data_IF_464433056832
#
_entry.id   IF_464433056832
#
_cell.length_a   1.000
_cell.length_b   1.000
_cell.length_c   1.000
_cell.angle_alpha   90.00
_cell.angle_beta   90.00
_cell.angle_gamma   90.00
#
_symmetry.space_group_name_H-M   'P 1'
#
loop_
_entity.id
_entity.type
_entity.pdbx_description
1 polymer ?
#
# COMPACT_ATOMS: atom_id res chain seq x y z
N UNK A 1 9.97 -14.93 23.68
CA UNK A 1 9.98 -13.72 22.09
C UNK A 1 9.03 -12.93 22.35
N UNK A 2 8.02 -13.38 22.84
CA UNK A 2 6.58 -12.65 22.70
C UNK A 2 6.62 -11.27 24.07
N UNK A 3 7.33 -11.38 24.87
CA UNK A 3 7.13 -10.09 25.94
C UNK A 3 8.32 -8.90 25.18
N UNK A 4 9.30 -9.49 24.58
CA UNK A 4 9.71 -8.31 23.62
C UNK A 4 9.27 -7.81 22.34
N UNK A 5 8.23 -8.08 21.92
CA UNK A 5 7.42 -7.75 20.70
C UNK A 5 6.46 -7.11 21.44
N UNK A 6 5.80 -7.34 22.74
CA UNK A 6 5.05 -6.14 23.09
C UNK A 6 5.26 -5.58 23.97
N UNK A 7 6.95 -5.22 24.47
CA UNK A 7 7.42 -4.54 25.01
C UNK A 7 8.02 -3.08 23.93
N UNK A 8 7.99 -3.50 22.76
CA UNK A 8 8.45 -2.70 21.70
C UNK A 8 7.50 -2.08 21.61
N UNK A 9 6.17 -2.55 20.93
CA UNK A 9 4.77 -1.58 20.80
C UNK A 9 4.75 -0.42 22.16
N UNK A 10 4.81 -1.42 23.56
CA UNK A 10 4.44 -0.51 24.48
C UNK A 10 5.62 0.84 24.23
N UNK A 11 6.69 0.31 24.32
CA UNK A 11 7.54 1.71 24.04
C UNK A 11 7.20 2.88 22.93
N UNK A 12 6.62 2.28 21.70
CA UNK A 12 6.15 3.19 20.59
C UNK A 12 5.14 3.86 21.13
N UNK A 13 3.98 3.45 22.13
CA UNK A 13 3.21 4.11 22.21
C UNK A 13 3.05 5.14 23.75
N UNK A 14 4.18 4.79 24.59
CA UNK A 14 4.89 5.76 25.51
C UNK A 14 5.67 6.74 24.98
N UNK A 15 6.18 6.57 24.02
CA UNK A 15 6.71 7.95 22.45
C UNK A 15 5.87 8.93 22.35
N UNK A 16 4.66 8.20 21.65
CA UNK A 16 3.82 8.64 21.09
C UNK A 16 2.85 9.83 22.22
N UNK A 17 2.66 9.35 23.14
CA UNK A 17 2.02 10.06 24.22
C UNK A 17 2.57 11.13 24.99
N UNK A 18 4.05 10.84 25.10
CA UNK A 18 5.07 11.62 26.04
C UNK A 18 5.24 12.85 24.61
N UNK A 19 5.48 12.52 23.60
CA UNK A 19 5.26 13.40 22.25
C UNK A 19 4.08 14.36 22.23
N UNK A 20 3.01 13.91 22.52
CA UNK A 20 1.33 14.58 22.11
C UNK A 20 1.29 15.20 23.58
N UNK A 21 2.06 14.74 24.99
CA UNK A 21 2.09 15.47 25.94
C UNK A 21 2.87 17.03 26.72
N UNK A 22 3.97 16.42 25.72
CA UNK A 22 4.73 17.26 25.62
C UNK A 22 4.03 18.82 24.97
N UNK A 23 3.73 18.28 23.50
CA UNK A 23 3.05 19.13 22.66
C UNK A 23 2.01 19.88 23.07
N UNK A 24 1.12 19.39 24.25
CA UNK A 24 -0.24 20.04 24.76
C UNK A 24 0.13 20.90 25.83
N UNK A 25 1.18 20.70 26.51
CA UNK A 25 1.39 21.64 27.91
C UNK A 25 2.15 22.64 27.26
N UNK A 26 3.05 22.54 26.18
CA UNK A 26 4.22 23.61 25.76
C UNK A 26 3.14 24.94 24.87
N UNK A 27 2.86 26.04 26.26
CA UNK A 27 2.73 27.36 25.83
C UNK A 27 4.18 27.83 25.51
N UNK A 28 4.51 27.06 24.01
CA UNK A 28 5.87 28.02 23.48
C UNK A 28 5.57 28.65 22.37
N UNK A 29 4.40 29.46 22.09
CA UNK A 29 4.88 30.39 20.86
C UNK A 29 6.61 31.26 20.87
N UNK A 30 6.86 31.33 19.92
CA UNK A 30 7.81 31.93 19.47
C UNK A 30 9.33 31.74 19.85
N UNK A 31 10.17 30.56 19.80
CA UNK A 31 11.47 30.13 19.30
C UNK A 31 12.10 28.93 19.39
N UNK A 32 12.82 28.89 18.92
CA UNK A 32 13.65 27.98 17.65
C UNK A 32 13.94 27.02 18.86
N UNK A 33 13.51 25.90 19.26
CA UNK A 33 13.79 24.92 20.54
C UNK A 33 15.07 23.74 19.52
N UNK A 34 16.57 23.94 20.34
CA UNK A 34 17.27 22.54 19.87
C UNK A 34 16.92 21.79 19.98
N UNK A 35 17.65 20.91 19.11
CA UNK A 35 17.10 18.98 19.33
C UNK A 35 18.06 18.76 20.51
N UNK A 36 19.35 19.19 21.04
CA UNK A 36 20.14 19.02 21.91
C UNK A 36 19.78 19.02 22.91
N UNK A 37 18.66 20.52 23.08
CA UNK A 37 17.91 20.65 24.82
C UNK A 37 16.46 19.88 24.84
N UNK A 38 16.24 18.79 23.84
CA UNK A 38 15.19 17.98 23.84
C UNK A 38 15.92 16.68 24.42
N UNK A 39 16.92 16.28 24.05
CA UNK A 39 17.66 15.09 24.21
C UNK A 39 18.13 15.25 26.09
N UNK A 40 18.45 16.42 26.59
CA UNK A 40 18.90 16.57 27.71
C UNK A 40 17.41 16.85 28.66
N UNK A 41 16.59 17.15 28.51
CA UNK A 41 15.07 17.25 29.20
C UNK A 41 14.50 16.07 29.23
N UNK A 42 15.05 14.62 28.54
CA UNK A 42 14.50 13.07 27.93
C UNK A 42 15.11 11.92 29.12
N UNK A 43 16.41 12.40 29.33
CA UNK A 43 17.70 11.41 29.97
C UNK A 43 17.10 10.94 31.46
N UNK A 44 16.64 12.10 31.92
CA UNK A 44 16.74 11.61 33.43
C UNK A 44 15.56 10.90 33.54
N UNK A 45 14.45 10.89 32.99
CA UNK A 45 13.15 10.51 32.92
C UNK A 45 12.95 8.91 32.40
N UNK A 46 13.73 9.09 31.18
CA UNK A 46 14.31 7.64 30.90
C UNK A 46 14.98 6.38 31.39
N UNK A 47 15.53 6.85 32.52
CA UNK A 47 16.45 6.63 33.43
C UNK A 47 15.52 5.72 34.30
N UNK A 48 14.48 6.98 34.82
CA UNK A 48 13.82 6.79 36.06
C UNK A 48 12.81 5.40 35.47
N UNK A 49 12.46 5.39 34.12
CA UNK A 49 11.55 4.72 33.99
C UNK A 49 12.20 3.28 33.71
N UNK A 50 13.10 2.92 33.44
CA UNK A 50 14.08 1.64 33.17
C UNK A 50 14.21 1.35 34.61
N UNK A 51 14.22 1.94 35.90
CA UNK A 51 15.03 1.80 36.87
C UNK A 51 13.27 0.73 37.86
N UNK A 52 12.55 1.62 37.49
CA UNK A 52 10.65 1.72 37.74
C UNK A 52 10.71 -0.33 36.89
N UNK A 53 11.05 -0.22 35.70
CA UNK A 53 10.72 -1.52 34.98
C UNK A 53 11.84 -2.35 35.43
N UNK A 54 13.12 -2.32 35.71
CA UNK A 54 14.27 -3.37 36.74
C UNK A 54 13.42 -3.86 38.24
N UNK A 55 12.64 -3.08 38.73
CA UNK A 55 12.03 -3.43 40.02
C UNK A 55 11.19 -4.11 39.76
N UNK A 56 10.50 -4.01 39.16
CA UNK A 56 8.82 -4.55 38.90
C UNK A 56 9.48 -6.02 38.04
N UNK A 57 10.58 -6.79 38.15
CA UNK A 57 11.07 -7.95 37.79
C UNK A 57 11.13 -8.74 38.36
N UNK A 58 11.32 -8.20 39.83
CA UNK A 58 12.13 -9.67 41.59
C UNK A 58 10.53 -9.40 42.36
N UNK A 59 9.49 -9.34 41.79
CA UNK A 59 8.06 -9.83 42.56
C UNK A 59 7.65 -11.30 42.59
N UNK A 60 7.61 -12.24 43.20
CA UNK A 60 6.86 -13.16 43.72
C UNK A 60 6.42 -13.17 44.23
N UNK A 61 5.03 -13.31 45.17
CA UNK A 61 3.96 -13.97 45.68
C UNK A 61 3.10 -12.93 46.48
N UNK A 62 2.17 -12.95 47.76
CA UNK A 62 1.49 -11.84 47.92
C UNK A 62 1.26 -11.46 49.27
N UNK A 63 1.53 -9.84 49.64
CA UNK A 63 0.66 -9.15 50.27
C UNK A 63 0.44 -7.92 50.27
N UNK A 64 -0.69 -7.58 50.46
CA UNK A 64 -1.75 -6.34 50.58
C UNK A 64 -0.78 -5.56 51.52
N UNK A 65 -0.58 -4.45 51.81
CA UNK A 65 -0.56 -3.60 52.53
C UNK A 65 -0.48 -2.15 52.10
N UNK A 66 -1.40 -1.55 52.85
CA UNK A 66 -1.87 -0.32 52.13
C UNK A 66 -0.96 0.96 52.62
N UNK A 67 -1.02 1.60 51.66
CA UNK A 67 -0.75 2.99 51.12
C UNK A 67 0.93 3.87 51.26
N UNK A 68 0.68 5.11 50.78
CA UNK A 68 -0.47 5.58 50.28
C UNK A 68 -0.39 6.29 49.01
N UNK A 69 -1.66 5.84 48.26
CA UNK A 69 -1.79 6.12 47.55
C UNK A 69 -2.44 8.20 47.12
N UNK A 70 -1.38 8.75 47.30
CA UNK A 70 -1.67 10.40 47.06
C UNK A 70 -0.97 10.89 46.43
N UNK A 71 -0.99 10.95 44.85
CA UNK A 71 -0.74 11.88 43.87
C UNK A 71 0.05 11.33 42.80
N UNK A 72 -1.19 10.99 42.21
CA UNK A 72 -1.47 10.67 40.90
C UNK A 72 -2.77 11.38 40.26
N UNK A 73 -2.64 11.75 39.55
CA UNK A 73 -3.65 12.34 38.61
C UNK A 73 -4.96 11.54 38.12
N UNK A 74 -6.36 12.08 38.82
CA UNK A 74 -7.36 11.05 38.39
C UNK A 74 -7.50 10.63 36.90
N UNK A 75 -7.27 10.95 36.20
CA UNK A 75 -6.53 10.50 34.99
C UNK A 75 -6.25 9.16 34.27
N UNK A 76 -4.94 8.39 35.41
CA UNK A 76 -4.20 7.91 35.30
C UNK A 76 -5.06 6.27 36.28
N UNK A 77 -5.93 6.51 36.95
CA UNK A 77 -7.07 5.35 37.74
C UNK A 77 -7.90 5.06 36.46
N UNK A 78 -8.80 5.65 35.93
CA UNK A 78 -9.23 5.32 34.41
C UNK A 78 -8.37 4.24 33.48
N UNK A 79 -7.17 4.71 33.23
CA UNK A 79 -6.44 3.49 32.43
C UNK A 79 -6.19 2.23 33.19
N UNK A 80 -5.50 1.88 34.79
CA UNK A 80 -5.35 0.60 34.92
C UNK A 80 -6.55 -0.11 34.92
N UNK A 81 -7.87 0.84 34.88
CA UNK A 81 -9.58 -0.46 35.10
C UNK A 81 -9.80 -0.55 33.82
N UNK A 82 -9.16 0.10 33.15
CA UNK A 82 -9.27 -0.46 31.68
C UNK A 82 -8.72 -1.36 31.40
N UNK A 83 -7.54 -1.91 31.53
CA UNK A 83 -6.31 -2.46 31.62
C UNK A 83 -6.65 -4.00 32.17
N UNK A 84 -6.79 -3.73 33.47
CA UNK A 84 -7.57 -5.51 34.17
C UNK A 84 -9.06 -5.84 33.80
N UNK A 85 -9.71 -4.85 32.91
CA UNK A 85 -11.09 -5.10 32.57
C UNK A 85 -10.37 -5.92 31.02
N UNK A 86 -9.21 -5.47 30.00
CA UNK A 86 -9.14 -6.19 29.24
C UNK A 86 -8.23 -7.32 29.32
N UNK A 87 -7.81 -7.27 30.83
CA UNK A 87 -7.23 -8.87 31.09
C UNK A 87 -8.01 -9.75 31.82
N UNK A 88 -9.25 -9.60 31.84
CA UNK A 88 -10.55 -10.54 31.87
C UNK A 88 -11.55 -11.30 31.45
N UNK A 89 -11.14 -11.10 30.18
CA UNK A 89 -12.14 -11.22 29.03
C UNK A 89 -11.48 -12.76 28.40
N UNK A 90 -10.24 -13.44 28.89
CA UNK A 90 -9.58 -14.98 28.54
C UNK A 90 -10.12 -15.87 29.55
N UNK A 91 -11.50 -16.22 29.46
CA UNK A 91 -11.69 -17.78 30.13
C UNK A 91 -12.95 -17.86 29.36
N UNK A 92 -13.00 -18.65 28.28
CA UNK A 92 -14.62 -19.58 27.85
C UNK A 92 -14.52 -21.11 28.83
N UNK A 93 -15.80 -20.91 29.80
CA UNK A 93 -15.88 -22.36 30.05
C UNK A 93 -16.62 -22.90 28.61
N UNK A 94 -15.85 -24.88 28.21
CA UNK A 94 -16.73 -25.12 27.34
C UNK A 94 -17.99 -25.61 28.18
N UNK A 95 -19.19 -26.10 27.29
CA UNK A 95 -20.30 -26.25 27.32
C UNK A 95 -21.50 -27.20 26.54
N UNK A 96 -22.28 -27.83 27.21
CA UNK A 96 -21.66 -29.36 26.30
C UNK A 96 -22.65 -30.06 25.58
N UNK A 97 -22.02 -31.28 25.58
CA UNK A 97 -22.96 -32.28 24.39
C UNK A 97 -24.43 -32.80 24.93
N UNK A 98 -25.36 -32.43 24.02
CA UNK A 98 -26.17 -33.37 24.22
C UNK A 98 -27.33 -32.67 22.94
N UNK A 99 -28.45 -33.58 22.19
CA UNK A 99 -28.81 -34.91 21.84
C UNK A 99 -28.73 -35.30 20.53
N UNK A 100 -28.85 -35.94 20.17
CA UNK A 100 -29.29 -36.48 18.74
C UNK A 100 -30.46 -37.34 19.12
N UNK A 101 -31.53 -36.92 17.83
CA UNK A 101 -33.16 -36.87 18.08
C UNK A 101 -33.12 -36.81 16.07
N UNK A 102 -33.32 -38.42 15.59
CA UNK A 102 -33.57 -38.69 14.48
C UNK A 102 -34.79 -38.73 13.91
N UNK A 103 -35.56 -37.99 13.44
CA UNK A 103 -36.46 -38.01 12.01
C UNK A 103 -36.92 -36.72 11.62
N UNK A 104 -37.03 -36.62 10.50
CA UNK A 104 -37.28 -35.06 9.43
C UNK A 104 -37.57 -35.66 7.63
N UNK A 105 -38.74 -36.09 7.89
CA UNK A 105 -39.33 -36.07 6.60
C UNK A 105 -38.58 -36.14 5.23
N UNK A 106 -38.29 -36.77 4.19
CA UNK A 106 -37.84 -37.38 3.22
C UNK A 106 -38.31 -36.25 1.51
N UNK A 107 -38.86 -35.03 2.00
CA UNK A 107 -39.82 -35.00 1.07
C UNK A 107 -39.24 -33.14 1.16
N UNK A 108 -37.88 -32.49 1.46
CA UNK A 108 -37.38 -31.27 0.80
C UNK A 108 -36.41 -31.37 0.49
N UNK A 109 -36.41 -31.17 -0.76
CA UNK A 109 -35.58 -30.65 -2.09
C UNK A 109 -34.85 -29.66 -1.69
N UNK A 110 -33.89 -29.53 -0.84
CA UNK A 110 -33.10 -28.27 -0.93
C UNK A 110 -31.97 -28.10 -2.03
N UNK A 111 -32.66 -27.53 -3.00
CA UNK A 111 -32.11 -27.15 -3.66
C UNK A 111 -30.63 -25.91 -2.62
N UNK A 112 -29.43 -26.25 -3.26
CA UNK A 112 -28.13 -25.57 -2.74
C UNK A 112 -28.60 -23.88 -2.97
N UNK A 113 -28.86 -23.42 -1.45
CA UNK A 113 -29.41 -22.27 -1.16
C UNK A 113 -27.61 -21.36 -1.48
N UNK A 114 -27.64 -21.02 -2.55
CA UNK A 114 -26.77 -19.60 -2.71
C UNK A 114 -27.93 -19.20 -3.16
N UNK A 115 -28.08 -17.92 -2.11
CA UNK A 115 -28.70 -16.59 -2.06
C UNK A 115 -28.69 -16.40 -3.48
N UNK A 116 -29.82 -16.18 -4.35
CA UNK A 116 -29.99 -15.44 -5.86
C UNK A 116 -29.74 -14.13 -5.35
N UNK A 117 -29.01 -13.48 -6.52
CA UNK A 117 -28.43 -12.47 -6.37
C UNK A 117 -29.85 -11.33 -6.69
N UNK A 118 -29.87 -10.64 -6.45
CA UNK A 118 -31.00 -9.69 -6.94
C UNK A 118 -30.60 -9.15 -8.23
N UNK A 119 -31.79 -9.15 -8.96
CA UNK A 119 -31.45 -8.75 -11.04
C UNK A 119 -30.76 -6.90 -10.74
N UNK A 120 -30.92 -6.31 -9.77
CA UNK A 120 -30.02 -5.33 -9.84
C UNK A 120 -28.61 -5.17 -9.25
N UNK A 121 -28.65 -6.06 -8.57
CA UNK A 121 -27.57 -6.43 -8.06
C UNK A 121 -26.31 -7.31 -8.97
N UNK A 122 -27.05 -7.92 -9.81
CA UNK A 122 -26.58 -9.01 -10.71
C UNK A 122 -25.86 -7.87 -11.55
N UNK A 123 -27.00 -6.88 -12.19
CA UNK A 123 -26.21 -5.92 -13.21
C UNK A 123 -24.93 -4.96 -12.72
N UNK A 124 -25.38 -4.28 -11.61
CA UNK A 124 -24.24 -3.42 -10.83
C UNK A 124 -23.01 -4.54 -10.76
N UNK A 125 -22.56 -5.99 -10.25
CA UNK A 125 -21.84 -6.67 -10.58
C UNK A 125 -21.16 -6.87 -12.41
N UNK A 126 -22.21 -7.38 -12.88
CA UNK A 126 -21.21 -7.74 -14.33
C UNK A 126 -21.10 -6.21 -14.84
N UNK A 127 -21.83 -4.86 -14.43
CA UNK A 127 -21.23 -3.73 -15.33
C UNK A 127 -20.08 -3.13 -14.88
N UNK A 128 -19.66 -3.45 -13.45
CA UNK A 128 -17.72 -3.47 -12.90
C UNK A 128 -16.93 -4.69 -13.71
N UNK A 129 -17.94 -6.11 -13.72
CA UNK A 129 -16.54 -6.87 -14.59
C UNK A 129 -16.38 -6.75 -15.56
N UNK A 130 -17.41 -5.74 -16.41
CA UNK A 130 -16.99 -6.04 -17.66
C UNK A 130 -16.28 -4.28 -17.66
N UNK A 131 -16.12 -3.69 -17.46
CA UNK A 131 -15.46 -2.53 -17.36
C UNK A 131 -14.24 -3.08 -16.90
N UNK A 132 -14.15 -3.58 -15.85
CA UNK A 132 -12.60 -3.78 -15.73
C UNK A 132 -12.10 -5.07 -16.95
N UNK A 133 -12.98 -5.72 -17.53
CA UNK A 133 -12.17 -6.47 -18.72
C UNK A 133 -11.94 -5.81 -19.98
N UNK A 134 -12.87 -4.50 -19.83
CA UNK A 134 -12.87 -3.86 -20.89
C UNK A 134 -11.13 -2.62 -20.62
N UNK A 135 -10.96 -2.78 -19.55
CA UNK A 135 -9.56 -2.00 -19.33
C UNK A 135 -8.23 -3.29 -19.23
N UNK A 136 -8.40 -3.84 -18.96
CA UNK A 136 -7.14 -5.42 -19.14
C UNK A 136 -7.86 -5.53 -20.77
N UNK A 137 -8.31 -5.80 -21.57
CA UNK A 137 -8.06 -5.82 -22.83
C UNK A 137 -7.16 -4.41 -23.01
N UNK A 138 -7.64 -3.08 -23.12
CA UNK A 138 -7.39 -2.08 -23.29
C UNK A 138 -5.41 -2.05 -22.87
N UNK A 139 -4.90 -2.37 -22.41
CA UNK A 139 -3.88 -2.69 -21.24
C UNK A 139 -3.18 -3.66 -22.05
N UNK A 140 -3.80 -4.80 -23.04
CA UNK A 140 -2.68 -5.72 -23.73
C UNK A 140 -2.42 -4.94 -25.03
N UNK A 141 -0.45 -4.93 -24.99
CA UNK A 141 -0.19 -4.13 -25.88
C UNK A 141 -0.06 -4.86 -27.16
N UNK A 142 -0.33 -3.50 -28.42
CA UNK A 142 -0.18 -3.76 -29.39
C UNK A 142 1.14 -4.18 -29.62
N UNK A 143 1.72 -3.62 -30.06
CA UNK A 143 3.76 -3.86 -29.65
C UNK A 143 4.40 -4.60 -28.58
N UNK A 144 4.52 -5.81 -28.98
CA UNK A 144 5.10 -6.15 -27.72
C UNK A 144 6.43 -5.60 -26.83
N UNK A 145 7.18 -4.44 -27.77
CA UNK A 145 8.12 -3.47 -26.98
C UNK A 145 7.52 -2.59 -26.10
N UNK A 146 5.96 -2.26 -26.08
CA UNK A 146 5.53 -1.10 -25.62
C UNK A 146 5.32 -1.40 -24.16
N UNK A 147 5.52 -2.61 -23.23
CA UNK A 147 5.31 -2.98 -22.20
C UNK A 147 6.29 -2.23 -20.90
N UNK A 148 7.66 -2.07 -22.16
CA UNK A 148 8.40 -1.72 -21.36
C UNK A 148 8.62 -0.48 -21.36
N UNK A 149 7.67 0.97 -22.22
CA UNK A 149 7.69 2.23 -22.13
C UNK A 149 6.79 2.66 -21.09
N UNK A 150 7.52 3.79 -20.49
CA UNK A 150 6.89 4.47 -19.58
C UNK A 150 5.39 5.10 -19.81
N UNK A 151 4.99 5.34 -21.27
CA UNK A 151 3.55 5.31 -21.74
C UNK A 151 2.44 4.18 -21.50
N UNK A 152 2.57 2.98 -21.62
CA UNK A 152 2.12 2.02 -21.32
C UNK A 152 2.47 1.75 -19.58
N UNK A 153 2.79 1.74 -18.38
CA UNK A 153 3.37 2.13 -17.60
C UNK A 153 2.19 2.84 -16.63
N UNK A 154 2.31 4.29 -17.63
CA UNK A 154 1.28 5.34 -17.06
C UNK A 154 -0.03 5.08 -17.43
N UNK A 155 -0.71 4.22 -18.31
CA UNK A 155 -1.78 3.47 -18.99
C UNK A 155 -2.22 2.86 -17.50
N UNK A 156 -1.60 1.57 -17.49
CA UNK A 156 -1.38 0.85 -16.23
C UNK A 156 -2.30 1.43 -15.02
N UNK A 157 -0.91 2.53 -14.58
CA UNK A 157 -1.49 3.39 -13.24
C UNK A 157 -2.89 3.87 -13.50
N UNK A 158 -3.10 4.66 -14.85
CA UNK A 158 -4.76 5.12 -15.12
C UNK A 158 -5.52 4.06 -15.08
N UNK A 159 -5.65 3.20 -15.48
CA UNK A 159 -6.65 1.50 -14.92
C UNK A 159 -6.62 1.32 -13.35
N UNK A 160 -5.70 0.91 -12.58
CA UNK A 160 -5.45 0.93 -11.58
C UNK A 160 -6.56 1.87 -10.56
N UNK A 161 -6.08 2.83 -10.32
CA UNK A 161 -7.12 4.16 -10.26
C UNK A 161 -8.37 4.20 -10.43
N UNK A 162 -8.85 4.43 -11.80
CA UNK A 162 -9.94 3.89 -12.48
C UNK A 162 -10.97 3.17 -11.80
N UNK A 163 -10.73 1.66 -12.26
CA UNK A 163 -10.74 1.01 -11.24
C UNK A 163 -11.01 0.89 -9.86
N UNK A 164 -10.21 1.61 -9.17
CA UNK A 164 -10.16 1.62 -7.81
C UNK A 164 -11.51 2.98 -7.15
N UNK A 165 -11.15 3.98 -8.03
CA UNK A 165 -12.62 4.74 -8.20
C UNK A 165 -13.80 3.81 -8.39
N UNK A 166 -13.90 3.33 -9.13
CA UNK A 166 -15.11 2.22 -9.63
C UNK A 166 -15.81 1.71 -8.25
N UNK A 167 -14.47 1.21 -7.14
CA UNK A 167 -15.23 0.92 -5.82
C UNK A 167 -15.92 1.61 -5.16
N UNK A 168 -15.25 2.70 -5.29
CA UNK A 168 -15.63 3.92 -4.26
C UNK A 168 -17.40 4.13 -5.30
N UNK A 169 -17.80 3.95 -6.60
CA UNK A 169 -19.03 4.12 -6.68
C UNK A 169 -19.77 3.40 -6.92
N UNK A 170 -19.62 1.72 -6.91
CA UNK A 170 -19.84 0.37 -6.33
C UNK A 170 -20.30 0.52 -4.88
N UNK A 171 -19.47 1.00 -3.91
CA UNK A 171 -19.86 1.19 -2.69
C UNK A 171 -21.19 1.79 -2.46
N UNK A 172 -21.34 3.66 -2.94
CA UNK A 172 -22.48 4.01 -3.07
C UNK A 172 -23.50 3.53 -3.50
N UNK A 173 -23.44 3.05 -4.91
CA UNK A 173 -24.95 2.49 -5.69
C UNK A 173 -25.47 1.14 -4.74
N UNK A 174 -24.41 0.67 -3.97
CA UNK A 174 -25.05 -0.70 -3.06
C UNK A 174 -25.60 0.08 -2.34
N UNK A 175 -25.62 0.88 -1.39
CA UNK A 175 -25.85 1.62 0.14
C UNK A 175 -25.66 0.93 0.77
N UNK A 176 -24.10 0.71 1.12
CA UNK A 176 -23.71 -0.12 1.40
C UNK A 176 -22.94 1.15 2.89
N UNK A 177 -23.42 1.18 3.89
CA UNK A 177 -22.63 1.78 4.87
C UNK A 177 -21.60 1.00 5.10
N UNK A 178 -20.32 2.11 6.12
CA UNK A 178 -18.83 1.67 6.64
C UNK A 178 -19.80 0.83 7.65
N UNK A 179 -21.28 0.84 8.88
CA UNK A 179 -21.29 0.32 9.59
C UNK A 179 -21.85 -1.25 9.73
N UNK A 180 -22.08 -1.33 8.31
CA UNK A 180 -22.61 -2.76 7.79
C UNK A 180 -21.82 -3.63 7.36
N UNK A 181 -20.43 -3.63 7.45
CA UNK A 181 -19.37 -3.95 7.46
C UNK A 181 -18.76 -5.17 9.05
N UNK A 182 -18.77 -6.00 8.58
CA UNK A 182 -17.83 -6.96 9.35
C UNK A 182 -16.56 -6.73 9.72
N UNK A 183 -16.16 -6.66 10.94
CA UNK A 183 -14.78 -6.08 11.82
C UNK A 183 -13.31 -6.65 10.84
N UNK A 184 -13.41 -8.13 10.62
CA UNK A 184 -12.76 -8.79 9.55
C UNK A 184 -12.53 -7.75 8.57
N UNK A 185 -13.40 -7.30 7.93
CA UNK A 185 -13.43 -6.72 6.48
C UNK A 185 -12.44 -5.11 6.54
N UNK A 186 -13.17 -4.57 7.52
CA UNK A 186 -12.27 -3.04 8.20
C UNK A 186 -10.84 -3.70 8.20
N UNK A 187 -10.36 -4.81 9.23
CA UNK A 187 -9.14 -4.95 9.26
C UNK A 187 -8.37 -5.23 8.10
N UNK A 188 -8.82 -5.85 6.79
CA UNK A 188 -8.44 -6.52 5.58
C UNK A 188 -8.45 -5.32 4.53
N UNK A 189 -9.20 -4.60 4.79
CA UNK A 189 -9.28 -3.39 3.70
C UNK A 189 -8.02 -2.26 4.24
N UNK A 190 -7.69 -2.68 5.52
CA UNK A 190 -7.10 -1.62 6.12
C UNK A 190 -5.73 -1.86 5.87
N UNK A 191 -5.56 -3.02 6.03
CA UNK A 191 -4.07 -4.13 5.97
C UNK A 191 -3.73 -3.78 4.27
N UNK A 192 -4.96 -3.89 3.39
CA UNK A 192 -4.27 -3.90 1.93
C UNK A 192 -3.63 -2.22 1.24
N UNK A 193 -4.86 -1.59 2.21
CA UNK A 193 -4.39 -0.16 2.14
C UNK A 193 -3.19 0.14 2.44
N UNK A 194 -2.49 -0.32 3.16
CA UNK A 194 -1.39 0.79 4.03
C UNK A 194 -0.03 -0.25 2.86
N UNK A 195 -0.65 -1.86 2.62
CA UNK A 195 0.32 -2.09 1.59
C UNK A 195 0.63 -1.63 0.26
N UNK A 196 -0.63 -1.06 -0.33
CA UNK A 196 -0.34 -0.16 -1.45
C UNK A 196 0.34 1.38 -0.79
N UNK A 197 -0.09 1.90 0.07
CA UNK A 197 0.77 2.52 0.07
C UNK A 197 2.33 2.62 0.72
N UNK A 198 2.49 1.83 0.88
CA UNK A 198 4.03 1.12 1.26
C UNK A 198 4.77 1.06 -0.26
N UNK A 199 3.77 0.17 -0.87
CA UNK A 199 4.23 -0.17 -2.58
C UNK A 199 4.18 0.96 -3.30
N UNK A 200 3.41 2.12 -3.64
CA UNK A 200 3.46 3.44 -3.77
C UNK A 200 4.75 4.28 -3.63
N UNK A 201 5.06 4.57 -2.12
CA UNK A 201 6.39 4.63 -1.68
C UNK A 201 7.59 4.27 -2.57
N UNK A 202 7.39 2.98 -2.56
CA UNK A 202 9.07 2.43 -2.91
C UNK A 202 9.25 2.46 -4.84
N UNK A 203 7.64 3.09 -5.26
CA UNK A 203 7.79 3.12 -7.03
C UNK A 203 8.34 4.62 -6.80
N UNK A 204 8.41 5.64 -6.36
CA UNK A 204 7.68 6.92 -6.15
C UNK A 204 9.25 7.21 -5.80
N UNK A 205 9.92 6.66 -4.93
CA UNK A 205 11.57 6.58 -4.84
C UNK A 205 12.41 5.84 -5.80
N UNK A 206 12.03 4.89 -6.66
CA UNK A 206 12.47 4.77 -7.81
C UNK A 206 12.51 6.12 -8.87
N UNK A 207 11.15 6.55 -9.06
CA UNK A 207 10.69 7.30 -9.88
C UNK A 207 11.74 8.74 -9.73
N UNK A 208 11.52 8.93 -8.37
CA UNK A 208 12.67 9.91 -7.46
C UNK A 208 14.33 10.01 -8.12
N UNK A 209 14.72 8.56 -8.07
CA UNK A 209 15.89 8.29 -8.45
C UNK A 209 15.81 8.35 -9.85
N UNK A 210 15.33 8.04 -10.71
CA UNK A 210 15.45 8.15 -12.11
C UNK A 210 15.52 9.09 -12.70
N UNK A 211 15.03 10.06 -11.77
CA UNK A 211 14.69 11.48 -12.19
C UNK A 211 15.86 12.25 -11.35
N UNK A 212 16.50 12.22 -10.26
CA UNK A 212 17.69 12.08 -9.69
C UNK A 212 19.13 12.03 -11.30
N UNK A 213 18.76 11.09 -12.09
CA UNK A 213 19.28 10.81 -13.61
C UNK A 213 19.61 12.09 -14.33
N UNK A 214 18.30 12.34 -14.48
CA UNK A 214 18.04 13.66 -15.22
C UNK A 214 19.07 15.08 -15.22
N UNK A 215 19.85 15.22 -13.95
CA UNK A 215 20.88 16.19 -13.44
C UNK A 215 21.95 16.18 -13.96
N UNK A 216 22.29 14.79 -14.12
CA UNK A 216 23.46 14.25 -15.11
C UNK A 216 23.17 14.55 -16.43
N UNK A 217 22.02 13.89 -16.92
CA UNK A 217 21.97 14.52 -18.85
C UNK A 217 22.12 15.82 -18.66
N UNK A 218 21.33 16.48 -17.94
CA UNK A 218 20.92 17.98 -18.57
C UNK A 218 22.40 19.20 -18.14
N UNK A 219 23.52 18.23 -17.14
CA UNK A 219 24.59 19.04 -17.61
C UNK A 219 25.62 18.12 -18.28
N UNK A 220 25.12 16.82 -18.66
CA UNK A 220 25.88 16.42 -20.10
C UNK A 220 25.47 17.49 -21.39
N UNK A 221 24.19 17.67 -21.39
CA UNK A 221 23.58 18.53 -22.78
C UNK A 221 24.36 19.99 -22.64
N UNK A 222 24.28 20.99 -21.46
CA UNK A 222 25.29 22.21 -21.49
C UNK A 222 26.01 22.22 -21.58
N UNK A 223 26.96 20.94 -21.24
CA UNK A 223 28.73 21.13 -21.65
C UNK A 223 29.00 20.79 -23.21
N UNK A 224 27.66 19.98 -23.90
CA UNK A 224 27.95 19.55 -24.87
C UNK A 224 27.66 20.78 -25.94
N UNK A 225 26.92 21.62 -25.39
CA UNK A 225 25.96 23.16 -26.48
C UNK A 225 27.14 23.94 -26.67
N UNK A 226 28.07 23.82 -25.55
CA UNK A 226 28.85 25.33 -25.38
C UNK A 226 30.34 25.22 -26.34
N UNK A 227 31.30 26.15 -26.19
CA UNK A 227 32.47 26.07 -26.91
C UNK A 227 33.52 25.16 -26.52
N UNK A 228 34.19 24.26 -27.67
CA UNK A 228 35.45 23.29 -27.04
C UNK A 228 36.50 23.71 -26.09
N UNK A 229 36.85 23.42 -25.00
CA UNK A 229 38.58 22.79 -24.39
C UNK A 229 38.29 22.30 -23.25
N UNK A 230 37.46 23.20 -22.61
CA UNK A 230 37.50 22.43 -21.06
C UNK A 230 35.73 21.68 -20.80
N UNK A 231 34.86 21.55 -21.58
CA UNK A 231 33.65 21.34 -21.46
C UNK A 231 33.48 19.75 -22.01
N UNK A 232 33.97 19.31 -22.49
CA UNK A 232 33.57 17.82 -23.25
C UNK A 232 34.12 17.17 -21.80
N UNK A 233 35.17 17.08 -21.46
CA UNK A 233 35.73 16.25 -20.01
C UNK A 233 34.68 16.37 -19.24
N UNK A 234 34.01 17.44 -18.93
CA UNK A 234 32.93 17.55 -18.07
C UNK A 234 31.68 17.02 -18.83
N UNK A 235 31.29 16.94 -19.76
CA UNK A 235 30.27 15.65 -20.37
C UNK A 235 30.99 14.97 -20.04
N UNK A 236 31.93 14.22 -20.23
CA UNK A 236 31.86 12.60 -19.88
C UNK A 236 31.65 11.74 -18.87
N UNK A 237 32.37 13.24 -17.88
CA UNK A 237 32.17 12.92 -16.40
C UNK A 237 30.97 12.92 -15.94
N UNK A 238 29.93 13.49 -16.44
CA UNK A 238 28.26 13.91 -16.56
C UNK A 238 27.58 12.60 -16.79
N UNK A 239 28.06 11.90 -17.95
CA UNK A 239 27.48 11.07 -18.28
C UNK A 239 28.38 9.73 -17.84
N UNK A 240 29.09 9.76 -17.25
CA UNK A 240 29.57 8.26 -16.51
C UNK A 240 28.79 8.63 -14.83
N UNK A 241 28.55 9.83 -14.55
CA UNK A 241 27.50 9.83 -13.45
C UNK A 241 26.41 9.68 -13.45
N UNK A 242 25.74 9.54 -14.72
CA UNK A 242 24.48 9.04 -15.28
C UNK A 242 24.42 7.72 -15.41
N UNK A 243 25.48 7.29 -15.60
CA UNK A 243 25.39 5.46 -15.65
C UNK A 243 25.73 5.06 -14.43
N UNK A 244 26.48 5.71 -13.77
CA UNK A 244 26.34 5.07 -12.62
C UNK A 244 25.54 5.18 -11.78
N UNK A 245 25.06 6.24 -11.54
CA UNK A 245 23.53 6.37 -11.23
C UNK A 245 22.43 5.29 -11.44
N UNK A 246 22.22 5.43 -12.59
CA UNK A 246 20.91 4.82 -13.34
C UNK A 246 21.54 3.24 -12.41
N UNK A 247 22.42 2.62 -12.79
CA UNK A 247 22.97 1.41 -12.50
C UNK A 247 22.88 0.66 -10.90
N UNK A 248 22.38 1.92 -10.28
CA UNK A 248 22.76 1.65 -8.90
C UNK A 248 21.47 1.90 -8.36
N UNK A 249 21.32 0.40 -7.83
CA UNK A 249 20.08 -0.64 -7.21
C UNK A 249 19.36 0.31 -6.30
N UNK A 250 17.57 0.35 -5.97
CA UNK A 250 16.97 0.56 -5.05
C UNK A 250 16.48 0.10 -3.87
N UNK A 251 17.31 -0.16 -2.93
CA UNK A 251 16.85 -1.39 -1.77
C UNK A 251 15.37 -1.26 -1.41
N UNK A 252 14.76 0.02 -1.76
CA UNK A 252 13.19 -0.27 -1.34
C UNK A 252 12.73 -0.72 -2.07
N UNK A 253 13.00 -1.29 -3.76
CA UNK A 253 12.07 -2.39 -4.49
C UNK A 253 12.24 -3.69 -4.07
N UNK A 254 13.73 -3.89 -3.41
CA UNK A 254 13.77 -5.20 -2.74
C UNK A 254 12.39 -5.79 -1.73
N UNK A 255 11.75 -4.10 -1.00
CA UNK A 255 10.85 -4.49 0.18
C UNK A 255 9.66 -4.55 -0.69
N UNK A 256 9.34 -4.03 -1.97
CA UNK A 256 7.90 -4.61 -3.09
C UNK A 256 7.66 -5.77 -3.03
N UNK A 257 8.76 -6.60 -2.65
CA UNK A 257 8.86 -7.83 -3.39
C UNK A 257 7.97 -8.60 -2.29
N UNK A 258 8.49 -8.25 -1.15
CA UNK A 258 8.24 -8.74 -0.05
C UNK A 258 6.38 -8.70 0.36
N UNK A 259 5.92 -7.19 0.17
CA UNK A 259 4.72 -7.10 0.15
C UNK A 259 3.95 -7.28 -1.00
N UNK A 260 4.47 -7.66 -2.27
CA UNK A 260 3.64 -8.03 -3.13
C UNK A 260 3.14 -9.73 -3.19
N UNK A 261 4.49 -10.42 -2.53
CA UNK A 261 4.12 -11.74 -1.64
C UNK A 261 3.26 -12.12 -0.89
N UNK A 262 2.82 -10.79 0.22
CA UNK A 262 2.10 -10.53 1.33
C UNK A 262 0.89 -10.42 0.26
N UNK A 263 0.83 -10.03 -0.47
CA UNK A 263 -0.04 -9.43 -1.09
C UNK A 263 -0.88 -10.63 -2.30
N UNK A 264 -0.43 -11.62 -2.74
CA UNK A 264 -0.58 -12.86 -3.08
C UNK A 264 -1.35 -13.88 -2.52
N UNK A 265 -0.54 -14.07 -1.12
CA UNK A 265 -0.60 -14.73 -0.12
C UNK A 265 -2.14 -14.79 0.28
N UNK A 266 -2.42 -13.27 0.54
CA UNK A 266 -3.91 -12.99 0.86
C UNK A 266 -4.89 -12.42 -0.25
N UNK A 267 -4.87 -13.24 -1.00
CA UNK A 267 -5.31 -12.74 -2.23
C UNK A 267 -7.15 -13.32 -2.00
N UNK A 268 -6.76 -14.44 -1.62
CA UNK A 268 -8.37 -14.68 -1.19
C UNK A 268 -8.72 -13.78 -0.33
N UNK A 269 -9.75 -13.15 -0.57
CA UNK A 269 -10.56 -12.47 0.64
C UNK A 269 -11.80 -12.89 1.31
N UNK A 270 -11.77 -12.86 2.57
CA UNK A 270 -12.88 -13.21 3.21
C UNK A 270 -14.24 -13.43 2.78
N UNK A 271 -14.77 -14.91 3.25
CA UNK A 271 -16.08 -14.83 2.60
C UNK A 271 -16.90 -14.64 3.24
N UNK A 272 -18.02 -14.25 2.74
CA UNK A 272 -18.69 -13.02 3.15
C UNK A 272 -20.02 -14.38 3.29
N UNK A 273 -20.90 -14.49 4.91
CA UNK A 273 -21.78 -15.16 5.09
C UNK A 273 -22.60 -14.95 4.87
N UNK A 274 -22.93 -13.66 4.90
CA UNK A 274 -24.89 -13.07 4.91
C UNK A 274 -24.89 -11.77 4.75
N UNK A 275 -24.65 -11.19 3.68
CA UNK A 275 -24.65 -9.83 3.01
C UNK A 275 -24.45 -10.35 1.54
N UNK A 276 -25.15 -9.65 0.67
CA UNK A 276 -25.42 -9.85 -1.32
C UNK A 276 -24.89 -8.83 -1.54
N UNK A 277 -24.81 -7.57 -0.84
CA UNK A 277 -23.87 -6.58 -1.16
C UNK A 277 -22.89 -6.50 -1.00
N UNK A 278 -22.38 -6.89 0.47
CA UNK A 278 -20.79 -7.25 0.69
C UNK A 278 -20.09 -8.36 -0.27
N UNK A 279 -21.12 -9.30 -0.77
CA UNK A 279 -20.33 -10.36 -1.81
C UNK A 279 -20.09 -10.05 -2.92
N UNK A 280 -20.87 -8.83 -3.42
CA UNK A 280 -20.38 -8.27 -4.75
C UNK A 280 -19.10 -7.21 -4.40
N UNK A 281 -19.29 -6.41 -3.33
CA UNK A 281 -18.01 -5.57 -3.00
C UNK A 281 -16.91 -6.16 -2.98
N UNK A 282 -16.80 -7.63 -2.37
CA UNK A 282 -15.46 -8.64 -2.15
C UNK A 282 -14.83 -9.01 -3.34
N UNK A 283 -15.79 -9.62 -4.14
CA UNK A 283 -15.73 -9.50 -5.83
C UNK A 283 -15.26 -8.93 -6.79
N UNK A 284 -15.41 -7.40 -6.34
CA UNK A 284 -14.88 -6.70 -7.17
C UNK A 284 -13.54 -6.14 -6.75
N UNK A 285 -13.48 -6.11 -5.26
CA UNK A 285 -12.51 -5.55 -4.74
C UNK A 285 -11.21 -6.83 -5.18
N UNK A 286 -11.59 -8.16 -5.27
CA UNK A 286 -10.72 -9.06 -5.77
C UNK A 286 -9.93 -8.71 -7.17
N UNK A 287 -11.28 -8.30 -7.80
CA UNK A 287 -10.24 -7.91 -9.51
C UNK A 287 -9.34 -6.77 -9.33
N UNK A 288 -9.86 -5.58 -8.42
CA UNK A 288 -8.83 -4.57 -8.01
C UNK A 288 -7.32 -5.02 -7.32
N UNK A 289 -7.41 -5.55 -6.71
CA UNK A 289 -6.39 -6.58 -6.03
C UNK A 289 -5.27 -7.55 -7.20
N UNK A 290 -6.01 -8.25 -7.96
CA UNK A 290 -5.13 -8.59 -9.09
C UNK A 290 -4.76 -7.89 -10.20
N UNK A 291 -5.58 -6.87 -10.33
CA UNK A 291 -4.79 -5.93 -11.23
C UNK A 291 -3.74 -5.05 -10.42
N UNK A 292 -4.19 -4.70 -9.37
CA UNK A 292 -2.90 -4.05 -8.85
C UNK A 292 -1.47 -5.25 -8.51
N UNK A 293 -1.78 -6.43 -8.27
CA UNK A 293 -0.87 -7.64 -7.64
C UNK A 293 0.05 -7.87 -9.35
N UNK A 294 -0.84 -7.66 -10.15
CA UNK A 294 -0.14 -7.97 -11.52
C UNK A 294 0.72 -6.95 -12.30
N UNK A 295 -0.06 -5.84 -12.11
CA UNK A 295 1.04 -4.07 -12.83
C UNK A 295 2.29 -3.93 -11.74
N UNK A 296 1.69 -3.56 -10.30
CA UNK A 296 3.09 -4.06 -9.77
C UNK A 296 4.30 -4.68 -9.80
N UNK A 297 3.48 -5.91 -10.11
CA UNK A 297 4.79 -7.13 -10.37
C UNK A 297 5.42 -7.01 -11.88
N UNK A 298 5.09 -6.61 -12.87
CA UNK A 298 5.72 -6.06 -14.34
C UNK A 298 6.37 -4.86 -13.66
N UNK A 299 6.07 -3.43 -12.93
CA UNK A 299 6.83 -2.73 -12.67
C UNK A 299 7.96 -3.27 -12.09
N UNK A 300 7.62 -3.77 -11.00
CA UNK A 300 9.33 -4.62 -10.16
C UNK A 300 10.02 -5.60 -11.08
N UNK A 301 9.46 -5.75 -11.72
CA UNK A 301 10.64 -6.88 -12.77
C UNK A 301 11.09 -5.60 -14.20
N UNK A 302 10.47 -4.83 -14.49
CA UNK A 302 11.08 -3.93 -15.14
C UNK A 302 12.09 -2.79 -14.58
N UNK A 303 12.07 -2.34 -13.36
CA UNK A 303 12.81 -1.78 -12.52
C UNK A 303 13.63 -2.20 -11.97
N UNK A 304 13.39 -3.32 -11.42
CA UNK A 304 15.08 -4.27 -10.73
C UNK A 304 15.36 -5.05 -12.34
N UNK A 305 14.98 -5.41 -13.38
CA UNK A 305 15.92 -5.75 -14.79
C UNK A 305 15.91 -7.25 -14.05
N UNK A 306 14.58 -7.47 -13.88
CA UNK A 306 14.52 -9.73 -13.44
C UNK A 306 12.92 -9.63 -13.91
N UNK A 307 12.99 -10.79 -14.35
CA UNK A 307 11.70 -11.71 -14.55
C UNK A 307 11.33 -12.70 -13.46
N UNK A 308 12.30 -12.72 -12.62
CA UNK A 308 12.64 -13.81 -11.93
C UNK A 308 11.39 -14.45 -10.71
N UNK A 309 10.48 -12.80 -10.32
CA UNK A 309 9.48 -12.55 -9.27
C UNK A 309 8.40 -12.00 -10.21
N UNK A 310 8.54 -12.30 -11.87
CA UNK A 310 6.84 -12.03 -12.28
C UNK A 310 5.70 -13.59 -11.45
N UNK A 311 4.40 -12.67 -10.82
CA UNK A 311 3.41 -13.59 -10.71
C UNK A 311 2.32 -14.27 -12.32
N UNK A 312 2.28 -15.42 -11.80
CA UNK A 312 1.10 -16.09 -12.49
C UNK A 312 0.18 -16.20 -11.57
N UNK A 313 -1.06 -15.70 -11.42
CA UNK A 313 -2.03 -15.47 -10.83
C UNK A 313 -3.22 -16.45 -11.87
N UNK A 314 -3.75 -17.34 -10.67
CA UNK A 314 -4.87 -18.35 -11.49
C UNK A 314 -6.05 -17.20 -11.06
N UNK A 315 -6.91 -17.38 -11.76
CA UNK A 315 -8.20 -16.74 -11.99
C UNK A 315 -9.08 -17.34 -12.18
N UNK A 316 -10.44 -17.80 -11.42
CA UNK A 316 -11.49 -18.91 -11.94
C UNK A 316 -12.19 -18.19 -12.95
N UNK A 317 -12.32 -19.10 -14.03
CA UNK A 317 -13.35 -18.72 -14.88
C UNK A 317 -14.67 -17.94 -15.16
N UNK A 318 -15.17 -17.78 -13.91
CA UNK A 318 -16.48 -17.57 -13.07
C UNK A 318 -16.29 -15.80 -12.73
N UNK A 319 -15.68 -15.22 -13.24
CA UNK A 319 -15.28 -13.81 -13.72
C UNK A 319 -15.37 -13.41 -15.08
N UNK A 320 -16.07 -12.41 -15.43
CA UNK A 320 -16.51 -11.94 -16.83
C UNK A 320 -14.96 -11.23 -16.99
N UNK A 321 -14.24 -11.09 -16.26
CA UNK A 321 -13.30 -10.20 -16.39
C UNK A 321 -11.78 -11.44 -16.75
N UNK A 322 -12.33 -12.74 -16.14
CA UNK A 322 -11.06 -13.60 -16.46
C UNK A 322 -10.17 -13.77 -17.73
N UNK A 323 -11.27 -14.13 -18.64
CA UNK A 323 -10.45 -14.82 -20.17
C UNK A 323 -9.51 -13.33 -20.53
N UNK A 324 -10.11 -11.93 -19.97
CA UNK A 324 -9.16 -10.89 -20.35
C UNK A 324 -7.99 -10.68 -19.72
N UNK A 325 -8.17 -10.66 -18.49
CA UNK A 325 -6.79 -11.22 -17.46
C UNK A 325 -5.90 -12.26 -18.11
N UNK A 326 -6.37 -13.39 -17.91
CA UNK A 326 -5.55 -13.93 -18.69
C UNK A 326 -4.63 -14.28 -19.74
N UNK A 327 -5.07 -13.20 -20.87
CA UNK A 327 -4.45 -12.82 -22.48
C UNK A 327 -3.70 -12.41 -22.07
N UNK A 328 -3.87 -11.13 -21.09
CA UNK A 328 -3.37 -10.25 -20.95
C UNK A 328 -1.76 -10.60 -20.10
N UNK A 329 -2.14 -11.47 -18.92
CA UNK A 329 -0.62 -11.89 -17.99
C UNK A 329 -0.25 -12.74 -19.39
N UNK A 330 -0.81 -13.54 -19.96
CA UNK A 330 0.17 -14.39 -21.01
C UNK A 330 1.08 -14.16 -21.81
N UNK A 331 0.44 -12.75 -22.46
CA UNK A 331 1.06 -11.83 -23.17
C UNK A 331 1.72 -11.09 -22.68
N UNK A 332 1.82 -10.52 -21.64
CA UNK A 332 3.07 -9.70 -20.95
C UNK A 332 3.85 -10.80 -20.62
N UNK A 333 3.61 -11.22 -19.73
CA UNK A 333 4.55 -12.12 -18.35
C UNK A 333 5.44 -12.53 -19.50
N UNK A 334 4.88 -13.32 -20.80
CA UNK A 334 5.77 -14.48 -21.76
C UNK A 334 7.14 -13.04 -22.59
N UNK A 335 6.43 -12.02 -22.80
CA UNK A 335 7.54 -11.12 -22.93
C UNK A 335 8.59 -10.71 -22.48
N UNK A 336 8.14 -10.09 -20.78
CA UNK A 336 9.16 -10.14 -20.07
C UNK A 336 9.80 -10.98 -19.81
N UNK A 337 9.31 -12.42 -20.26
CA UNK A 337 10.14 -13.41 -19.50
C UNK A 337 11.21 -13.67 -20.78
N UNK A 338 10.66 -13.87 -22.15
CA UNK A 338 11.67 -13.51 -23.67
C UNK A 338 12.71 -12.46 -23.93
N UNK A 339 12.31 -11.27 -23.27
CA UNK A 339 13.24 -10.03 -23.00
C UNK A 339 13.75 -10.39 -22.03
N UNK A 340 14.45 -11.02 -20.99
CA UNK A 340 15.25 -11.54 -19.72
C UNK A 340 16.22 -12.26 -19.97
N UNK A 341 15.76 -13.37 -20.61
CA UNK A 341 16.87 -14.21 -21.45
C UNK A 341 17.46 -14.38 -22.32
N UNK A 342 17.23 -12.99 -23.34
CA UNK A 342 18.35 -12.28 -24.11
C UNK A 342 18.97 -11.33 -23.46
N UNK A 343 18.56 -10.38 -22.66
CA UNK A 343 18.81 -9.39 -22.51
C UNK A 343 18.69 -8.93 -20.99
N UNK A 344 19.11 -8.01 -20.11
CA UNK A 344 19.11 -7.16 -19.28
C UNK A 344 17.28 -6.52 -19.62
N UNK A 345 16.55 -6.77 -18.45
CA UNK A 345 15.22 -5.78 -19.11
C UNK A 345 15.75 -4.18 -18.66
N UNK A 346 15.10 -3.44 -19.92
CA UNK A 346 15.93 -2.20 -19.05
C UNK A 346 14.07 -1.41 -19.46
N UNK A 347 13.86 -0.17 -19.34
CA UNK A 347 12.95 0.99 -19.56
C UNK A 347 13.31 0.84 -21.07
N UNK A 348 12.16 1.77 -21.98
CA UNK A 348 12.61 1.85 -23.25
C UNK A 348 13.04 3.10 -23.65
N UNK A 349 12.52 4.13 -22.97
CA UNK A 349 13.12 5.91 -22.97
C UNK A 349 14.57 5.36 -22.57
N UNK A 350 14.78 4.63 -21.69
CA UNK A 350 16.13 4.50 -21.00
C UNK A 350 17.56 4.10 -22.05
N UNK A 351 16.84 2.73 -22.09
CA UNK A 351 17.66 2.50 -23.39
C UNK A 351 17.70 3.27 -24.67
N UNK A 352 16.89 3.64 -25.20
CA UNK A 352 17.09 4.82 -26.04
C UNK A 352 18.40 5.93 -25.88
N UNK A 353 18.09 6.28 -24.54
CA UNK A 353 19.08 7.42 -23.76
C UNK A 353 20.23 6.74 -23.67
N UNK A 354 20.64 5.79 -23.43
CA UNK A 354 22.07 4.48 -23.15
C UNK A 354 22.53 4.32 -24.83
N UNK A 355 21.57 3.81 -25.82
CA UNK A 355 22.24 3.87 -26.94
C UNK A 355 22.63 5.13 -27.70
N UNK A 356 22.00 6.40 -27.65
CA UNK A 356 22.34 7.63 -28.20
C UNK A 356 23.80 7.95 -27.27
N UNK A 357 24.06 7.90 -25.83
CA UNK A 357 25.06 7.82 -25.36
C UNK A 357 26.26 7.09 -25.55
N UNK A 358 25.86 6.50 -25.91
CA UNK A 358 27.14 4.93 -26.55
C UNK A 358 28.01 5.47 -27.77
N UNK A 359 26.81 6.10 -28.82
CA UNK A 359 27.57 6.88 -29.78
C UNK A 359 28.29 7.90 -29.75
N UNK A 360 27.62 8.50 -28.79
CA UNK A 360 28.34 10.31 -28.45
C UNK A 360 29.75 9.99 -27.39
N UNK A 361 30.05 8.67 -26.82
CA UNK A 361 31.10 8.97 -25.65
C UNK A 361 32.30 9.08 -26.63
N UNK A 362 32.60 7.91 -27.36
CA UNK A 362 33.62 8.20 -28.00
C UNK A 362 33.82 9.22 -28.96
N UNK A 363 33.03 9.95 -29.70
CA UNK A 363 33.36 11.20 -30.44
C UNK A 363 33.64 12.45 -29.49
N UNK A 364 33.28 12.09 -28.30
CA UNK A 364 33.77 12.83 -26.81
C UNK A 364 35.04 13.16 -26.40
N UNK A 365 35.37 11.60 -25.88
CA UNK A 365 36.56 11.41 -25.91
C UNK A 365 37.96 11.12 -26.57
N UNK A 366 37.45 11.17 -27.78
CA UNK A 366 38.48 10.93 -29.15
C UNK A 366 38.85 12.05 -29.79
N UNK A 367 38.19 13.25 -29.10
CA UNK A 367 38.36 14.37 -29.65
C UNK A 367 37.73 14.59 -31.26
N UNK A 368 37.40 13.73 -31.51
CA UNK A 368 37.01 13.42 -32.99
C UNK A 368 35.41 14.11 -33.78
N UNK A 369 34.62 15.13 -32.43
CA UNK A 369 33.82 15.88 -32.89
C UNK A 369 34.06 16.85 -33.92
N UNK A 370 35.29 17.39 -33.86
CA UNK A 370 35.60 18.29 -34.67
C UNK A 370 35.17 17.80 -36.21
N UNK A 371 36.06 16.35 -36.27
CA UNK A 371 36.10 15.83 -37.56
C UNK A 371 34.75 14.92 -38.13
N UNK A 372 33.69 15.16 -37.37
CA UNK A 372 32.53 14.96 -37.58
C UNK A 372 31.16 15.37 -37.09
N UNK A 373 31.35 16.92 -37.63
CA UNK A 373 31.02 18.34 -36.66
C UNK A 373 29.23 17.59 -36.68
N UNK A 374 28.62 17.42 -37.78
CA UNK A 374 27.41 17.42 -38.27
C UNK A 374 26.78 16.21 -37.70
N UNK A 375 27.61 15.14 -37.70
CA UNK A 375 26.80 13.41 -36.87
C UNK A 375 26.79 13.89 -35.49
N UNK A 376 28.03 14.63 -34.77
CA UNK A 376 28.49 14.77 -33.65
C UNK A 376 26.53 15.80 -33.31
N UNK A 377 26.54 16.92 -33.99
CA UNK A 377 25.27 17.76 -33.65
C UNK A 377 23.98 16.95 -33.54
N UNK A 378 23.67 16.32 -34.70
CA UNK A 378 22.81 15.56 -34.92
C UNK A 378 23.00 14.23 -33.70
N UNK A 379 23.83 13.80 -33.19
CA UNK A 379 23.38 12.73 -32.08
C UNK A 379 23.40 13.81 -30.64
N UNK A 380 23.82 14.95 -30.38
CA UNK A 380 23.38 16.00 -29.22
C UNK A 380 22.27 16.35 -29.81
N UNK A 381 21.29 16.65 -30.62
CA UNK A 381 19.73 17.22 -31.11
C UNK A 381 19.09 15.68 -30.10
N UNK A 382 19.67 14.52 -30.64
CA UNK A 382 19.18 12.93 -30.73
C UNK A 382 19.11 13.10 -28.87
N UNK A 383 20.06 13.04 -28.35
CA UNK A 383 20.07 13.19 -26.84
C UNK A 383 18.93 14.29 -26.59
N UNK A 384 18.97 15.23 -26.59
CA UNK A 384 18.08 16.26 -26.20
C UNK A 384 17.01 15.05 -25.85
N UNK A 385 16.20 15.04 -27.87
CA UNK A 385 14.76 14.33 -27.25
C UNK A 385 14.42 13.44 -26.85
N UNK A 386 15.43 12.65 -26.80
CA UNK A 386 15.40 10.82 -25.60
C UNK A 386 15.57 11.54 -24.30
N UNK A 387 16.12 12.49 -24.11
CA UNK A 387 16.54 12.73 -22.52
C UNK A 387 14.97 13.63 -21.80
N UNK A 388 14.78 14.42 -23.35
CA UNK A 388 12.81 15.00 -22.90
C UNK A 388 11.86 14.25 -22.60
N UNK A 389 11.99 12.97 -23.57
CA UNK A 389 10.88 12.31 -23.80
C UNK A 389 11.13 10.96 -22.60
N UNK A 390 12.20 11.08 -21.49
CA UNK A 390 12.45 10.27 -20.70
C UNK A 390 12.38 10.97 -19.60
N UNK A 391 12.50 12.50 -19.38
CA UNK A 391 11.67 13.31 -18.39
C UNK A 391 10.38 13.49 -18.79
N UNK A 392 10.08 13.39 -19.60
CA UNK A 392 8.29 13.79 -19.55
C UNK A 392 7.47 12.68 -18.93
N UNK A 393 7.83 11.50 -19.57
CA UNK A 393 7.59 10.03 -19.19
C UNK A 393 7.86 9.96 -17.69
N UNK A 394 8.65 10.32 -17.16
CA UNK A 394 9.02 9.65 -15.30
C UNK A 394 7.56 10.97 -15.05
N UNK A 395 7.85 12.19 -15.29
CA UNK A 395 7.19 12.90 -14.51
C UNK A 395 5.59 12.99 -14.62
N UNK A 396 4.90 12.41 -15.88
CA UNK A 396 3.92 12.06 -16.11
C UNK A 396 3.40 10.46 -15.22
N UNK A 397 3.75 9.54 -15.43
CA UNK A 397 4.50 8.19 -14.61
C UNK A 397 4.09 8.47 -12.81
N UNK A 398 5.04 9.75 -12.45
CA UNK A 398 5.04 10.37 -11.03
C UNK A 398 3.64 10.59 -10.46
N UNK A 399 3.42 11.20 -11.24
CA UNK A 399 1.18 12.03 -11.06
C UNK A 399 0.55 11.30 -10.92
N UNK A 400 0.57 10.06 -12.07
CA UNK A 400 -0.15 8.69 -12.24
C UNK A 400 -0.24 8.24 -10.57
N UNK A 401 0.86 7.27 -9.97
CA UNK A 401 1.93 6.91 -8.71
C UNK A 401 0.85 8.05 -7.89
N UNK A 402 1.29 8.94 -7.79
CA UNK A 402 0.79 10.20 -6.90
C UNK A 402 -0.48 10.35 -6.48
N UNK A 403 -1.29 10.45 -7.61
CA UNK A 403 -2.62 10.33 -7.74
C UNK A 403 -3.57 8.73 -7.21
N UNK A 404 -2.98 8.26 -7.82
CA UNK A 404 -3.00 6.64 -6.95
C UNK A 404 -2.90 6.43 -5.54
N UNK A 405 -2.09 6.96 -4.71
CA UNK A 405 -1.10 7.36 -3.49
C UNK A 405 -2.50 7.64 -2.66
N UNK A 406 -2.84 9.05 -2.95
CA UNK A 406 -4.09 9.82 -2.68
C UNK A 406 -5.48 9.56 -2.33
N UNK A 407 -5.70 8.16 -3.44
CA UNK A 407 -6.88 7.65 -4.11
C UNK A 407 -7.50 6.56 -2.84
N UNK A 408 -6.10 6.12 -2.80
CA UNK A 408 -6.22 4.73 -1.59
C UNK A 408 -6.00 5.79 -0.14
N UNK A 409 -5.23 6.95 0.01
CA UNK A 409 -5.16 7.42 1.40
C UNK A 409 -6.27 7.80 1.75
N UNK A 410 -6.99 8.78 0.58
CA UNK A 410 -8.27 9.24 0.59
C UNK A 410 -9.37 8.33 1.31
N UNK A 411 -9.21 6.99 0.93
CA UNK A 411 -10.48 5.95 1.17
C UNK A 411 -10.19 5.71 2.38
N UNK A 412 -9.12 5.20 2.87
CA UNK A 412 -9.04 4.88 4.17
C UNK A 412 -9.00 6.02 5.40
N UNK A 413 -8.47 7.14 4.73
CA UNK A 413 -9.17 7.99 5.89
C UNK A 413 -10.76 8.00 6.28
N UNK A 414 -11.41 8.01 4.80
CA UNK A 414 -12.79 8.31 4.84
C UNK A 414 -13.50 7.34 5.59
N UNK A 415 -12.64 5.77 5.70
CA UNK A 415 -13.02 4.79 6.08
C UNK A 415 -12.97 5.14 8.04
N UNK A 416 -12.05 5.30 8.04
CA UNK A 416 -11.30 5.65 9.66
C UNK A 416 -12.78 6.77 10.44
N UNK A 417 -12.93 7.59 9.66
CA UNK A 417 -13.47 9.28 10.09
C UNK A 417 -14.80 8.41 10.40
N UNK A 418 -15.70 7.49 9.34
CA UNK A 418 -17.05 6.76 9.13
C UNK A 418 -16.57 5.79 10.79
N UNK A 419 -15.97 5.13 11.22
CA UNK A 419 -15.97 4.29 12.02
C UNK A 419 -15.70 5.27 13.71
N UNK A 420 -14.96 6.50 13.66
CA UNK A 420 -14.63 7.26 14.59
C UNK A 420 -16.61 7.73 14.84
N UNK A 421 -17.35 8.56 13.86
CA UNK A 421 -18.43 8.96 13.50
C UNK A 421 -19.48 8.14 14.06
N UNK A 422 -19.62 6.75 14.39
CA UNK A 422 -20.37 5.34 14.62
C UNK A 422 -20.07 5.35 15.92
N UNK A 423 -18.99 5.11 16.86
CA UNK A 423 -18.43 5.25 17.98
C UNK A 423 -19.08 6.17 18.87
N UNK A 424 -19.59 7.52 18.67
CA UNK A 424 -20.19 8.39 19.07
C UNK A 424 -21.49 8.74 19.26
N UNK A 425 -22.22 7.70 18.82
CA UNK A 425 -23.86 7.75 18.20
C UNK A 425 -24.56 6.27 19.74
N UNK A 426 -23.63 6.23 20.43
CA UNK A 426 -23.89 4.85 21.59
C UNK A 426 -24.74 5.83 22.42
N UNK A 427 -26.07 6.49 22.13
CA UNK A 427 -26.37 6.38 23.36
C UNK A 427 -26.79 6.00 24.56
N UNK A 428 -27.10 6.25 26.19
CA UNK A 428 -27.20 4.83 26.69
C UNK A 428 -28.44 4.76 26.27
N UNK A 429 -28.73 3.43 26.43
CA UNK A 429 -30.60 2.65 26.16
C UNK A 429 -30.79 2.37 27.89
N UNK A 430 -31.83 3.55 27.69
CA UNK A 430 -32.55 3.90 29.23
C UNK A 430 -33.19 2.13 29.33
N UNK A 431 -32.48 1.81 30.70
CA UNK A 431 -33.01 0.67 31.60
C UNK A 431 -34.42 1.10 31.51
N UNK A 432 -35.44 0.11 31.02
CA UNK A 432 -36.63 0.25 31.51
C UNK A 432 -36.81 -0.95 32.29
N UNK A 433 -36.80 -0.50 33.46
CA UNK A 433 -37.28 -1.13 34.78
C UNK A 433 -38.40 -2.09 35.08
N UNK A 434 -38.60 -3.12 34.43
CA UNK A 434 -39.47 -4.40 35.04
C UNK A 434 -39.96 -4.61 36.38
N UNK A 435 -40.48 -3.75 36.67
CA UNK A 435 -40.91 -4.35 38.39
C UNK A 435 -41.92 -4.97 38.09
N UNK A 436 -42.16 -6.33 38.20
CA UNK A 436 -42.74 -7.96 38.01
C UNK A 436 -43.77 -7.13 39.64
N UNK A 437 -44.67 -7.91 39.27
CA UNK A 437 -46.13 -7.86 40.28
C UNK A 437 -45.10 -9.08 41.75
N UNK A 438 -45.88 -8.77 42.99
CA UNK A 438 -45.93 -9.80 44.13
C UNK A 438 -47.39 -9.41 44.26
N UNK A 439 -48.57 -9.96 44.22
CA UNK A 439 -49.48 -10.15 44.69
C UNK A 439 -49.83 -10.37 46.16
N UNK A 440 -50.97 -9.71 46.79
CA UNK A 440 -51.52 -10.33 47.82
C UNK A 440 -52.89 -10.31 47.80
N UNK A 441 -53.75 -11.21 48.60
CA UNK A 441 -55.03 -11.97 48.13
C UNK A 441 -55.66 -11.88 49.59
N UNK A 442 -56.92 -11.60 48.81
CA UNK A 442 -57.84 -11.77 49.06
C UNK A 442 -58.43 -11.43 50.92
N UNK A 443 -58.74 -10.26 51.93
CA UNK A 443 -59.95 -10.27 52.73
C UNK A 443 -60.86 -8.84 52.86
#
# INVERSE_FOLDING_TARGET
MWCLRVLSKVKDLLWIAALDYLLTKSQLRHHHVNMNTLCLILSPTLVELQRAAQNSRNFNGPQISEAPIAKLPSKLLSFSVLILILLLNMSRPQEPHRAFFPFGNPFRMISPKGLQLSPKLLQLLNSFEETLAQRMIKLNPTNKSDIFSLSWMKLAMESISETYNDIKALINNLDLPVCDWDEKWIDVYLDISVKLLDICNAFNSELSRLNQGQLFLKCAMHNLESPPSKQLARACSSVDGFRKHIHTKNPRLDKCWTILDSLVESLDLPKVKNSAKGKILMRAMYGVKVEIVFVYSVFTAVFSGSAEKLFNLNVSETYLWAQAFMDLQTSVNKEIRNTSNRKPIALTELEAVDVTLKRLYPMIQEGSASDHEDVFQNSVTELRTVGDSFSGGIELLTKEVDGFFEIVLSGRDALLSNLRADGSKIEPKKMQTQTGNVGQVVR
#
